data_IF_374962911996
#
_entry.id   IF_374962911996
#
_cell.length_a   1.000
_cell.length_b   1.000
_cell.length_c   1.000
_cell.angle_alpha   90.00
_cell.angle_beta   90.00
_cell.angle_gamma   90.00
#
_symmetry.space_group_name_H-M   'P 1'
#
loop_
_entity.id
_entity.type
_entity.pdbx_description
1 polymer ?
#
# COMPACT_ATOMS: atom_id res chain seq x y z
N UNK A 1 12.07 13.65 7.86
CA UNK A 1 12.22 12.99 9.34
C UNK A 1 12.57 11.66 8.97
N UNK A 2 11.00 10.82 8.99
CA UNK A 2 11.65 9.34 8.61
C UNK A 2 12.22 9.10 6.89
N UNK A 3 11.59 9.71 5.92
CA UNK A 3 12.11 9.50 4.34
C UNK A 3 13.72 9.99 3.96
N UNK A 4 14.12 11.38 5.18
CA UNK A 4 15.20 11.76 4.98
C UNK A 4 15.93 10.76 5.87
N UNK A 5 15.63 9.46 6.66
CA UNK A 5 16.27 8.96 7.40
C UNK A 5 17.02 7.54 6.46
N UNK A 6 15.77 6.82 6.26
CA UNK A 6 15.45 6.34 4.96
C UNK A 6 16.76 6.66 3.51
N UNK A 7 17.04 7.56 2.81
CA UNK A 7 17.59 8.77 2.47
C UNK A 7 18.81 8.70 2.65
N UNK A 8 19.27 8.63 3.67
CA UNK A 8 20.39 8.98 4.49
C UNK A 8 21.26 7.54 4.54
N UNK A 9 20.34 6.23 4.94
CA UNK A 9 20.65 4.98 5.14
C UNK A 9 20.97 4.85 3.92
N UNK A 10 20.21 4.92 3.03
CA UNK A 10 20.44 4.43 1.25
C UNK A 10 21.43 4.75 0.74
N UNK A 11 21.88 6.29 1.16
CA UNK A 11 23.37 6.90 0.74
C UNK A 11 24.50 6.10 1.38
N UNK A 12 24.10 5.55 2.38
CA UNK A 12 25.53 5.42 3.34
C UNK A 12 25.73 3.63 2.86
N UNK A 13 24.51 3.17 2.19
CA UNK A 13 24.87 1.69 1.72
C UNK A 13 24.34 0.09 3.05
N UNK A 14 23.82 1.34 4.26
CA UNK A 14 24.00 0.25 5.08
C UNK A 14 22.24 0.07 5.39
N UNK A 15 21.86 -1.48 4.49
CA UNK A 15 20.74 -1.46 4.18
C UNK A 15 19.63 -2.11 5.30
N UNK A 16 19.01 -1.44 6.28
CA UNK A 16 18.81 -2.32 7.39
C UNK A 16 17.58 -2.53 7.38
N UNK A 17 16.64 -3.78 7.34
CA UNK A 17 15.46 -4.92 7.35
C UNK A 17 14.08 -3.57 7.35
N UNK A 18 14.40 -2.96 8.57
CA UNK A 18 13.23 -1.48 8.40
C UNK A 18 13.05 -0.78 6.88
N UNK A 19 14.33 -0.60 6.43
CA UNK A 19 14.37 0.40 4.99
C UNK A 19 14.13 -0.59 3.95
N UNK A 20 14.12 -2.05 3.90
CA UNK A 20 14.08 -3.08 2.70
C UNK A 20 12.37 -2.76 2.98
N UNK A 21 12.05 -3.32 4.24
CA UNK A 21 10.42 -3.51 4.03
C UNK A 21 9.37 -2.25 4.12
N UNK A 22 10.10 -0.87 3.84
CA UNK A 22 9.19 0.47 3.87
C UNK A 22 9.43 0.02 2.45
N UNK A 23 10.90 0.10 1.75
CA UNK A 23 11.13 -0.42 0.05
C UNK A 23 9.64 -0.93 0.34
N UNK A 24 9.78 -2.00 0.18
CA UNK A 24 8.90 -2.73 -0.58
C UNK A 24 7.32 -2.82 -0.39
N UNK A 25 6.80 -2.12 1.06
CA UNK A 25 5.74 -2.01 1.15
C UNK A 25 5.08 -0.65 0.34
N UNK A 26 6.06 0.52 -0.20
CA UNK A 26 6.01 1.47 -0.85
C UNK A 26 5.71 0.94 -2.54
N UNK A 27 6.51 -0.02 -2.99
CA UNK A 27 6.74 -0.49 -4.03
C UNK A 27 4.80 -1.45 -4.36
N UNK A 28 4.92 -2.30 -3.68
CA UNK A 28 3.57 -2.95 -3.48
C UNK A 28 2.24 -2.90 -3.14
N UNK A 29 1.84 -1.34 -2.76
CA UNK A 29 0.56 -0.45 -2.96
C UNK A 29 0.65 0.14 -4.34
N UNK A 30 1.99 0.58 -4.40
CA UNK A 30 2.21 1.52 -5.70
C UNK A 30 1.48 0.56 -7.03
N UNK A 31 1.76 -0.46 -6.90
CA UNK A 31 1.29 -1.78 -7.95
C UNK A 31 0.42 -2.68 -8.05
N UNK A 32 -0.45 -2.47 -6.39
CA UNK A 32 -1.74 -2.97 -6.33
C UNK A 32 -2.67 -1.63 -7.19
N UNK A 33 -2.41 -0.54 -6.59
CA UNK A 33 -3.16 0.34 -7.59
C UNK A 33 -2.81 0.86 -8.94
N UNK A 34 -1.78 0.66 -9.16
CA UNK A 34 -1.65 -0.19 -10.90
C UNK A 34 -2.14 -0.77 -11.54
N UNK A 35 -2.54 -1.95 -10.71
CA UNK A 35 -2.99 -2.83 -10.97
C UNK A 35 -4.80 -2.51 -11.26
N UNK A 36 -5.16 -2.07 -9.82
CA UNK A 36 -6.06 -1.84 -9.93
C UNK A 36 -6.91 -0.89 -10.80
N UNK A 37 -6.20 0.54 -11.02
CA UNK A 37 -6.25 1.44 -12.13
C UNK A 37 -6.28 0.94 -13.93
N UNK A 38 -5.82 -0.30 -13.75
CA UNK A 38 -5.49 -0.22 -15.62
C UNK A 38 -6.63 -1.65 -15.49
N UNK A 39 -7.24 -2.35 -14.51
CA UNK A 39 -8.08 -3.56 -15.12
C UNK A 39 -9.55 -3.11 -15.21
N UNK A 40 -10.28 -3.90 -15.98
CA UNK A 40 -11.60 -3.82 -16.07
C UNK A 40 -12.34 -4.07 -15.01
N UNK A 41 -13.90 -3.74 -14.86
CA UNK A 41 -14.89 -4.17 -13.99
C UNK A 41 -14.54 -5.88 -13.19
N UNK A 42 -14.37 -6.39 -14.33
CA UNK A 42 -14.14 -7.82 -13.65
C UNK A 42 -13.41 -8.12 -14.32
N UNK A 43 -12.71 -9.53 -13.62
CA UNK A 43 -11.13 -9.33 -13.42
C UNK A 43 -11.01 -10.68 -13.92
N UNK A 44 -10.10 -10.99 -14.60
CA UNK A 44 -9.31 -12.36 -15.09
C UNK A 44 -8.37 -12.78 -14.09
N UNK A 45 -8.37 -14.42 -14.20
CA UNK A 45 -7.40 -14.69 -12.84
C UNK A 45 -6.02 -14.31 -12.46
N UNK A 46 -5.62 -13.94 -13.84
CA UNK A 46 -4.46 -13.39 -14.37
C UNK A 46 -4.25 -12.22 -13.26
N UNK A 47 -5.77 -11.10 -13.56
CA UNK A 47 -5.30 -9.96 -13.09
C UNK A 47 -5.68 -10.10 -11.43
N UNK A 48 -6.51 -10.99 -11.22
CA UNK A 48 -6.92 -11.11 -9.51
C UNK A 48 -5.34 -11.77 -8.96
N UNK A 49 -4.85 -12.78 -9.89
CA UNK A 49 -3.70 -12.91 -8.96
C UNK A 49 -2.36 -12.10 -8.64
N UNK A 50 -2.41 -10.64 -9.57
CA UNK A 50 -1.37 -9.52 -9.18
C UNK A 50 -1.84 -8.75 -8.37
N UNK A 51 -3.03 -8.32 -8.16
CA UNK A 51 -3.72 -7.43 -7.42
C UNK A 51 -3.92 -8.15 -6.09
N UNK A 52 -3.76 -9.38 -5.76
CA UNK A 52 -4.12 -10.19 -4.33
C UNK A 52 -2.47 -10.40 -4.23
N UNK A 53 -1.65 -10.55 -4.84
CA UNK A 53 0.03 -10.66 -4.85
C UNK A 53 0.33 -9.57 -4.34
N UNK A 54 0.27 -8.15 -5.03
CA UNK A 54 0.93 -6.46 -4.40
C UNK A 54 -0.14 -6.32 -3.46
N UNK A 55 -1.18 -6.36 -2.96
CA UNK A 55 -2.07 -6.67 -2.25
C UNK A 55 -1.11 -7.15 -0.34
N UNK A 56 -1.05 -8.23 -0.57
CA UNK A 56 -0.70 -9.41 0.52
C UNK A 56 0.99 -8.81 1.21
N UNK A 57 1.57 -8.93 0.00
CA UNK A 57 2.64 -8.16 -0.35
C UNK A 57 2.67 -7.04 0.64
N UNK A 58 2.13 -5.86 0.35
CA UNK A 58 2.25 -4.61 1.08
C UNK A 58 1.85 -4.70 3.09
N UNK A 59 0.59 -6.02 2.54
CA UNK A 59 0.38 -6.32 4.07
C UNK A 59 1.32 -6.50 4.86
N UNK A 60 1.79 -7.83 4.53
CA UNK A 60 3.07 -8.74 5.35
C UNK A 60 4.07 -7.16 5.48
N UNK A 61 4.74 -6.67 4.48
CA UNK A 61 5.40 -5.70 4.58
C UNK A 61 4.99 -4.75 5.97
N UNK A 62 4.13 -4.00 5.97
CA UNK A 62 3.51 -3.33 7.02
C UNK A 62 3.62 -3.93 8.48
N UNK A 63 3.03 -5.30 8.24
CA UNK A 63 3.04 -5.82 9.64
C UNK A 63 4.68 -6.13 9.93
N UNK A 64 5.36 -6.34 9.59
CA UNK A 64 7.01 -6.71 9.59
C UNK A 64 7.63 -5.21 10.34
N UNK A 65 7.16 -4.17 9.57
CA UNK A 65 7.28 -2.69 10.09
C UNK A 65 6.98 -2.64 11.62
N UNK A 66 5.71 -2.98 11.62
CA UNK A 66 4.74 -2.97 13.29
C UNK A 66 6.01 -3.67 14.16
N UNK A 67 6.24 -4.85 13.25
CA UNK A 67 7.16 -6.16 14.33
C UNK A 67 8.48 -4.92 15.01
N UNK A 68 8.75 -4.76 13.72
CA UNK A 68 10.31 -4.20 13.87
C UNK A 68 10.50 -2.79 15.15
N UNK A 69 9.46 -2.26 14.88
CA UNK A 69 8.81 -0.93 16.18
C UNK A 69 8.48 -1.43 17.09
N UNK A 70 7.97 -2.50 17.49
CA UNK A 70 7.83 -2.96 18.81
C UNK A 70 9.59 -3.73 19.35
N UNK A 71 9.86 -4.23 18.41
CA UNK A 71 11.50 -4.94 19.09
C UNK A 71 11.97 -4.03 19.26
N UNK A 72 11.78 -2.47 19.13
CA UNK A 72 13.12 -1.52 18.92
C UNK A 72 12.64 -0.47 20.09
N UNK A 73 11.17 -0.82 20.48
CA UNK A 73 10.63 0.12 21.35
C UNK A 73 10.45 0.90 20.76
N UNK A 74 9.81 1.36 19.45
CA UNK A 74 9.68 2.90 19.14
C UNK A 74 8.28 2.51 18.13
N UNK A 75 7.55 3.22 18.72
CA UNK A 75 5.81 3.54 18.07
C UNK A 75 5.54 4.22 16.57
N UNK A 76 6.31 4.33 15.83
CA UNK A 76 6.95 4.42 14.78
C UNK A 76 6.13 4.22 13.61
N UNK A 77 5.30 2.91 13.27
CA UNK A 77 4.65 2.19 12.51
C UNK A 77 3.30 1.91 13.28
N UNK A 78 2.22 2.92 12.95
CA UNK A 78 0.98 2.29 13.13
C UNK A 78 0.25 1.50 12.12
N UNK A 79 -0.14 0.24 12.80
CA UNK A 79 -1.07 -0.48 12.05
C UNK A 79 -2.40 0.33 12.21
N UNK A 80 -2.94 1.47 11.40
CA UNK A 80 -4.35 1.98 11.66
C UNK A 80 -5.25 0.63 11.08
N UNK A 81 -6.78 0.95 11.36
CA UNK A 81 -7.45 -0.06 11.20
C UNK A 81 -7.74 -0.39 9.77
N UNK A 82 -7.10 0.46 8.80
CA UNK A 82 -6.81 0.67 7.49
C UNK A 82 -6.05 -0.34 6.71
N UNK A 83 -5.48 -1.53 7.53
CA UNK A 83 -4.51 -2.48 7.23
C UNK A 83 -5.59 -3.35 7.16
N UNK A 84 -6.51 -3.99 7.53
CA UNK A 84 -7.62 -4.72 8.09
C UNK A 84 -9.25 -4.10 6.68
N UNK A 85 -9.06 -3.56 6.46
CA UNK A 85 -10.16 -2.74 5.78
C UNK A 85 -9.19 -3.57 4.10
N UNK A 86 -7.90 -3.25 4.06
CA UNK A 86 -7.50 -3.43 2.60
C UNK A 86 -7.62 -4.75 2.38
N UNK A 87 -7.09 -5.87 3.78
CA UNK A 87 -7.33 -7.24 3.88
C UNK A 87 -8.76 -7.85 3.18
N UNK A 88 -9.65 -7.12 3.66
CA UNK A 88 -10.99 -7.46 2.91
C UNK A 88 -11.48 -6.89 1.82
N UNK A 89 -10.84 -5.68 1.35
CA UNK A 89 -10.74 -5.61 -0.16
C UNK A 89 -10.03 -6.59 -0.79
N UNK A 90 -8.65 -7.12 -0.53
CA UNK A 90 -7.86 -7.81 -1.46
C UNK A 90 -8.88 -9.56 -1.16
N UNK A 91 -9.70 -9.96 0.18
CA UNK A 91 -10.66 -11.31 -0.20
C UNK A 91 -11.35 -11.35 -0.90
N UNK A 92 -12.37 -10.30 -0.62
CA UNK A 92 -13.38 -9.62 -1.89
C UNK A 92 -12.98 -10.03 -3.00
N UNK A 93 -11.99 -9.14 -3.61
CA UNK A 93 -11.16 -8.81 -4.94
C UNK A 93 -11.27 -10.59 -5.87
N UNK A 94 -10.32 -10.87 -4.80
CA UNK A 94 -9.99 -12.47 -4.89
C UNK A 94 -11.36 -13.46 -5.30
N UNK A 95 -12.05 -13.53 -3.93
CA UNK A 95 -13.36 -14.14 -4.41
C UNK A 95 -13.96 -13.62 -5.37
N UNK A 96 -14.62 -12.62 -5.53
CA UNK A 96 -15.49 -12.12 -6.26
C UNK A 96 -15.39 -12.11 -8.02
N UNK A 97 -13.90 -11.81 -8.04
CA UNK A 97 -13.43 -11.19 -9.49
C UNK A 97 -13.36 -9.82 -9.54
N UNK A 98 -14.43 -8.99 -8.60
CA UNK A 98 -14.70 -7.29 -8.99
C UNK A 98 -13.56 -7.03 -8.65
N UNK A 99 -13.29 -5.67 -9.84
CA UNK A 99 -12.61 -4.65 -9.43
C UNK A 99 -12.75 -4.06 -8.49
N UNK A 100 -12.14 -4.05 -7.06
CA UNK A 100 -12.66 -3.04 -6.07
C UNK A 100 -12.91 -1.20 -6.37
N UNK A 101 -12.32 -0.84 -7.75
CA UNK A 101 -12.11 0.47 -8.13
C UNK A 101 -13.63 1.18 -8.71
N UNK A 102 -14.49 -0.38 -8.69
CA UNK A 102 -15.94 0.30 -9.07
C UNK A 102 -16.86 -0.65 -7.92
N UNK A 103 -16.02 -0.36 -6.61
CA UNK A 103 -17.57 -1.08 -5.82
C UNK A 103 -18.00 0.98 -5.69
N UNK A 104 -19.18 1.29 -5.76
CA UNK A 104 -19.90 1.99 -5.66
C UNK A 104 -20.77 1.94 -3.90
N UNK A 105 -19.85 3.01 -3.21
CA UNK A 105 -20.30 2.91 -1.77
C UNK A 105 -21.34 4.01 -2.07
N UNK A 106 -21.79 4.72 -1.03
CA UNK A 106 -22.45 5.86 -1.05
C UNK A 106 -21.54 6.88 -0.76
N UNK A 107 -21.95 8.03 -0.94
CA UNK A 107 -20.76 9.32 -1.21
C UNK A 107 -19.87 9.53 0.30
N UNK A 108 -20.79 8.75 1.45
CA UNK A 108 -19.89 9.28 2.93
C UNK A 108 -19.51 7.93 2.84
N UNK A 109 -18.81 6.95 2.63
CA UNK A 109 -18.75 5.96 2.83
C UNK A 109 -17.70 5.28 1.69
N UNK A 110 -16.81 6.30 0.47
CA UNK A 110 -16.24 6.57 -0.34
C UNK A 110 -14.45 6.28 0.45
N UNK A 111 -14.09 5.20 0.35
CA UNK A 111 -12.94 4.98 1.13
C UNK A 111 -11.64 4.50 0.37
N UNK A 112 -11.72 4.20 -0.56
CA UNK A 112 -11.74 3.99 -2.23
C UNK A 112 -11.18 5.79 -2.34
N UNK A 113 -11.91 6.42 -2.98
CA UNK A 113 -11.60 7.98 -3.07
C UNK A 113 -10.62 8.62 -1.77
N UNK A 114 -10.68 8.29 -0.51
CA UNK A 114 -9.90 9.17 0.70
C UNK A 114 -8.29 8.62 0.62
N UNK A 115 -8.61 6.97 0.06
CA UNK A 115 -7.02 6.37 -0.16
C UNK A 115 -6.51 6.91 -1.36
N UNK A 116 -7.24 7.18 -2.38
CA UNK A 116 -6.38 8.04 -3.89
C UNK A 116 -6.23 9.16 -3.29
N UNK A 117 -7.15 9.69 -2.68
CA UNK A 117 -6.37 11.15 -1.86
C UNK A 117 -5.42 11.00 -0.43
N UNK A 118 -5.00 9.93 -0.12
CA UNK A 118 -3.94 10.17 0.60
C UNK A 118 -2.96 9.59 0.08
N UNK A 119 -2.67 8.98 -1.19
CA UNK A 119 -1.76 8.25 -1.87
C UNK A 119 -1.33 9.60 -2.85
N UNK A 120 -2.27 10.49 -3.24
CA UNK A 120 -1.82 12.15 -4.12
C UNK A 120 -1.20 12.74 -2.90
N UNK A 121 -2.01 12.89 -1.77
CA UNK A 121 -1.01 13.65 -0.90
C UNK A 121 0.42 13.86 -0.47
N UNK A 122 0.94 13.73 -1.90
CA UNK A 122 2.58 13.36 -1.00
C UNK A 122 3.64 15.16 -0.93
N UNK A 123 4.28 15.18 0.23
CA UNK A 123 5.28 16.41 0.12
C UNK A 123 5.43 16.95 -1.48
N UNK A 124 5.33 18.07 -1.57
CA UNK A 124 6.03 18.91 -2.73
C UNK A 124 7.44 18.42 -3.43
N UNK A 125 8.35 17.45 -2.46
CA UNK A 125 9.43 17.15 -2.64
C UNK A 125 9.59 15.97 -2.85
N UNK A 126 8.57 15.35 -2.92
CA UNK A 126 8.58 13.91 -3.50
C UNK A 126 7.54 13.56 -4.29
N UNK A 127 6.91 14.32 -5.40
CA UNK A 127 6.35 14.74 -6.39
C UNK A 127 6.17 13.40 -7.23
N UNK A 128 7.53 13.29 -7.32
CA UNK A 128 7.71 11.66 -8.63
C UNK A 128 7.54 10.51 -7.89
N UNK A 129 6.62 10.59 -6.66
CA UNK A 129 6.46 9.03 -6.18
C UNK A 129 4.68 9.17 -6.07
N UNK A 130 4.29 10.26 -6.62
CA UNK A 130 2.64 10.24 -6.99
C UNK A 130 2.11 9.55 -7.92
N UNK A 131 0.94 8.24 -7.39
CA UNK A 131 0.84 7.65 -8.57
C UNK A 131 -0.51 8.92 -9.07
N UNK A 132 0.26 9.09 -10.47
CA UNK A 132 -0.41 9.69 -11.94
C UNK A 132 -2.25 9.00 -11.89
N UNK A 133 -3.07 10.21 -11.51
CA UNK A 133 -4.25 9.70 -11.89
C UNK A 133 -4.66 9.66 -13.18
#
# INVERSE_FOLDING_TARGET
MFLERCLEILKRGDETREVFAAHAACVAICCWFDHVERAPRYLSDEQVTGITKAGTTFLRAIELLARIGVAEQKARWKLLPKAHAMAHIIEDQHEEKYNSRFYHCYADEDAIGQWKKLVIRVNKSLLEFRCLS
#
